data_IF_192240310322
#
_entry.id   IF_192240310322
#
_cell.length_a   1.000
_cell.length_b   1.000
_cell.length_c   1.000
_cell.angle_alpha   90.00
_cell.angle_beta   90.00
_cell.angle_gamma   90.00
#
_symmetry.space_group_name_H-M   'P 1'
#
loop_
_entity.id
_entity.type
_entity.pdbx_description
1 polymer ?
2 polymer ?
3 non-polymer ?
4 non-polymer ?
5 non-polymer ?
6 non-polymer ?
7 non-polymer ?
8 water ?
#
loop_
_entity_poly.entity_id
_entity_poly.type
_entity_poly.pdbx_seq_one_letter_code
_entity_poly.pdbx_strand_id
2 'polydeoxyribonucleotide' '(DA)(DT)(DT)(DG)(DT)(DA)(DC)(DG)(DT)(DA)(DC)(DA)(DA)(DT)' ?
#
# COMPACT_ATOMS: atom_id res chain seq x y z
N UNK A 24 -14.65 19.47 2.19
CA UNK A 24 -13.22 19.18 2.21
C UNK A 24 -12.79 18.09 1.24
N UNK A 25 -11.92 17.20 1.72
CA UNK A 25 -11.36 16.14 0.89
C UNK A 25 -12.44 15.15 0.45
N UNK A 26 -12.32 14.67 -0.78
CA UNK A 26 -13.22 13.67 -1.32
C UNK A 26 -12.41 12.60 -2.03
N UNK A 27 -13.03 11.44 -2.23
CA UNK A 27 -12.47 10.37 -3.06
C UNK A 27 -13.07 10.45 -4.46
N UNK A 28 -12.23 10.30 -5.48
CA UNK A 28 -12.67 10.25 -6.88
C UNK A 28 -12.88 8.80 -7.28
N UNK A 29 -14.08 8.47 -7.74
CA UNK A 29 -14.33 7.12 -8.23
C UNK A 29 -14.57 7.17 -9.75
N UNK A 30 -15.41 6.28 -10.25
CA UNK A 30 -15.59 6.18 -11.69
C UNK A 30 -16.51 7.26 -12.25
N UNK A 31 -16.44 7.43 -13.57
CA UNK A 31 -17.34 8.30 -14.32
C UNK A 31 -17.33 9.74 -13.80
N UNK A 32 -16.18 10.20 -13.31
CA UNK A 32 -16.03 11.56 -12.83
C UNK A 32 -16.74 11.87 -11.53
N UNK A 33 -17.30 10.88 -10.86
CA UNK A 33 -17.96 11.10 -9.58
C UNK A 33 -16.96 11.18 -8.43
N UNK A 34 -17.35 11.91 -7.38
CA UNK A 34 -16.56 11.98 -6.14
C UNK A 34 -17.48 11.87 -4.94
N UNK A 35 -16.98 11.26 -3.88
CA UNK A 35 -17.76 11.02 -2.66
C UNK A 35 -17.00 11.53 -1.43
N UNK A 36 -17.70 11.92 -0.37
CA UNK A 36 -17.00 12.46 0.80
C UNK A 36 -16.17 11.39 1.48
N UNK A 37 -15.09 11.83 2.13
CA UNK A 37 -14.30 10.91 2.95
C UNK A 37 -15.06 10.59 4.23
N UNK A 38 -14.55 9.62 5.00
CA UNK A 38 -15.08 9.28 6.33
C UNK A 38 -16.55 8.87 6.26
N UNK A 39 -16.95 8.17 5.20
CA UNK A 39 -18.35 7.78 5.01
C UNK A 39 -18.37 6.53 4.13
N UNK A 40 -18.30 5.36 4.77
CA UNK A 40 -18.21 4.11 4.02
C UNK A 40 -19.49 3.84 3.24
N UNK A 41 -20.64 4.17 3.83
CA UNK A 41 -21.91 3.89 3.17
C UNK A 41 -22.04 4.62 1.84
N UNK A 42 -21.59 5.87 1.78
CA UNK A 42 -21.68 6.61 0.52
C UNK A 42 -20.62 6.16 -0.47
N UNK A 43 -19.48 5.68 0.03
CA UNK A 43 -18.45 5.17 -0.86
C UNK A 43 -18.93 3.91 -1.57
N UNK A 44 -19.50 2.98 -0.81
CA UNK A 44 -20.03 1.76 -1.41
C UNK A 44 -21.16 2.08 -2.38
N UNK A 45 -22.04 3.00 -1.99
CA UNK A 45 -23.15 3.40 -2.86
C UNK A 45 -22.64 4.06 -4.13
N UNK A 46 -21.60 4.89 -4.01
CA UNK A 46 -21.03 5.52 -5.19
C UNK A 46 -20.43 4.52 -6.15
N UNK A 47 -19.75 3.51 -5.62
CA UNK A 47 -19.21 2.45 -6.47
C UNK A 47 -20.32 1.76 -7.25
N UNK A 48 -21.41 1.41 -6.57
CA UNK A 48 -22.54 0.78 -7.26
C UNK A 48 -23.09 1.68 -8.36
N UNK A 49 -23.16 2.99 -8.12
CA UNK A 49 -23.72 3.90 -9.10
C UNK A 49 -22.74 4.22 -10.23
N UNK A 50 -21.46 4.40 -9.90
CA UNK A 50 -20.51 4.97 -10.84
C UNK A 50 -19.31 4.08 -11.15
N UNK A 51 -19.14 2.97 -10.44
CA UNK A 51 -17.98 2.15 -10.63
C UNK A 51 -16.75 2.68 -9.92
N UNK A 52 -15.68 1.88 -9.87
CA UNK A 52 -14.43 2.34 -9.26
C UNK A 52 -13.71 3.32 -10.19
N UNK A 53 -12.69 3.97 -9.66
CA UNK A 53 -11.89 4.91 -10.47
C UNK A 53 -11.33 4.22 -11.70
N UNK A 54 -10.84 3.00 -11.56
CA UNK A 54 -10.38 2.23 -12.72
C UNK A 54 -10.73 0.76 -12.52
N UNK A 55 -11.48 0.20 -13.47
CA UNK A 55 -11.80 -1.23 -13.47
C UNK A 55 -10.58 -2.01 -13.96
N UNK A 56 -10.15 -3.07 -13.26
CA UNK A 56 -8.95 -3.78 -13.70
C UNK A 56 -9.16 -4.44 -15.05
N UNK A 57 -8.08 -4.50 -15.83
CA UNK A 57 -8.08 -5.20 -17.10
C UNK A 57 -7.65 -6.64 -16.88
N UNK A 58 -8.40 -7.59 -17.41
CA UNK A 58 -8.18 -9.00 -17.15
C UNK A 58 -8.01 -9.75 -18.46
N UNK A 59 -7.22 -10.82 -18.41
CA UNK A 59 -7.00 -11.67 -19.58
C UNK A 59 -8.08 -12.74 -19.71
N UNK A 60 -8.36 -13.45 -18.62
CA UNK A 60 -9.20 -14.63 -18.68
C UNK A 60 -10.63 -14.41 -18.22
N UNK A 61 -10.90 -13.31 -17.50
CA UNK A 61 -12.21 -13.09 -16.90
C UNK A 61 -12.60 -14.28 -16.02
N UNK A 62 -11.61 -14.82 -15.31
CA UNK A 62 -11.77 -16.06 -14.57
C UNK A 62 -11.05 -15.98 -13.24
N UNK A 63 -11.75 -16.33 -12.15
CA UNK A 63 -11.18 -16.34 -10.82
C UNK A 63 -11.34 -17.74 -10.23
N UNK A 64 -10.25 -18.28 -9.69
CA UNK A 64 -10.28 -19.58 -9.03
C UNK A 64 -10.55 -19.42 -7.54
N UNK A 65 -11.53 -20.17 -7.03
CA UNK A 65 -11.78 -20.30 -5.61
C UNK A 65 -11.29 -21.68 -5.17
N UNK A 66 -10.35 -21.70 -4.23
CA UNK A 66 -9.62 -22.92 -3.87
C UNK A 66 -9.88 -23.20 -2.39
N UNK A 67 -10.51 -24.32 -2.09
CA UNK A 67 -10.88 -24.65 -0.72
C UNK A 67 -10.90 -26.17 -0.55
N UNK A 68 -11.23 -26.61 0.66
CA UNK A 68 -11.42 -28.02 0.99
C UNK A 68 -12.75 -28.23 1.69
N UNK A 69 -13.78 -27.51 1.24
CA UNK A 69 -15.13 -27.62 1.79
C UNK A 69 -16.13 -27.81 0.64
N UNK A 70 -15.90 -28.85 -0.16
CA UNK A 70 -16.77 -29.08 -1.32
C UNK A 70 -18.21 -29.26 -0.87
N UNK A 71 -19.13 -28.63 -1.61
CA UNK A 71 -20.58 -28.65 -1.39
C UNK A 71 -20.99 -27.94 -0.11
N UNK A 72 -20.09 -27.18 0.52
CA UNK A 72 -20.48 -26.41 1.71
C UNK A 72 -21.43 -25.29 1.32
N UNK A 73 -22.45 -25.09 2.15
CA UNK A 73 -23.40 -24.01 1.89
C UNK A 73 -22.73 -22.65 2.04
N UNK A 74 -21.88 -22.51 3.05
CA UNK A 74 -21.19 -21.24 3.29
C UNK A 74 -20.30 -20.85 2.11
N UNK A 75 -19.60 -21.84 1.53
CA UNK A 75 -18.79 -21.59 0.33
C UNK A 75 -19.67 -21.10 -0.81
N UNK A 76 -20.88 -21.64 -0.92
CA UNK A 76 -21.79 -21.23 -1.98
C UNK A 76 -22.31 -19.82 -1.75
N UNK A 77 -22.59 -19.47 -0.50
CA UNK A 77 -23.03 -18.11 -0.19
C UNK A 77 -21.91 -17.11 -0.47
N UNK A 78 -20.68 -17.46 -0.05
CA UNK A 78 -19.53 -16.62 -0.31
C UNK A 78 -19.35 -16.40 -1.81
N UNK A 79 -19.41 -17.47 -2.60
CA UNK A 79 -19.22 -17.36 -4.04
C UNK A 79 -20.26 -16.44 -4.66
N UNK A 80 -21.51 -16.52 -4.18
CA UNK A 80 -22.56 -15.69 -4.76
C UNK A 80 -22.34 -14.22 -4.47
N UNK A 81 -21.94 -13.88 -3.24
CA UNK A 81 -21.68 -12.49 -2.89
C UNK A 81 -20.50 -11.95 -3.68
N UNK A 82 -19.42 -12.73 -3.77
CA UNK A 82 -18.26 -12.34 -4.57
C UNK A 82 -18.69 -12.08 -6.00
N UNK A 83 -19.47 -13.00 -6.57
CA UNK A 83 -19.85 -12.90 -7.98
C UNK A 83 -20.69 -11.64 -8.24
N UNK A 84 -21.73 -11.44 -7.44
CA UNK A 84 -22.62 -10.30 -7.68
C UNK A 84 -21.96 -8.97 -7.35
N UNK A 85 -21.09 -8.93 -6.34
CA UNK A 85 -20.47 -7.65 -6.01
C UNK A 85 -19.33 -7.29 -6.95
N UNK A 86 -18.59 -8.28 -7.43
CA UNK A 86 -17.60 -8.03 -8.49
C UNK A 86 -18.30 -7.43 -9.70
N UNK A 87 -19.50 -7.94 -10.02
CA UNK A 87 -20.29 -7.39 -11.12
C UNK A 87 -20.87 -6.03 -10.76
N UNK A 88 -21.60 -5.94 -9.64
CA UNK A 88 -22.46 -4.79 -9.40
C UNK A 88 -21.77 -3.65 -8.65
N UNK A 89 -20.82 -3.95 -7.77
CA UNK A 89 -20.11 -2.88 -7.06
C UNK A 89 -18.88 -2.43 -7.83
N UNK A 90 -18.11 -3.38 -8.34
CA UNK A 90 -16.85 -3.08 -9.00
C UNK A 90 -16.97 -2.98 -10.52
N UNK A 91 -18.15 -3.26 -11.07
CA UNK A 91 -18.42 -3.14 -12.50
C UNK A 91 -17.40 -3.92 -13.33
N UNK A 92 -17.03 -5.10 -12.83
CA UNK A 92 -16.17 -6.02 -13.55
C UNK A 92 -17.08 -7.10 -14.12
N UNK A 93 -17.31 -7.05 -15.42
CA UNK A 93 -18.36 -7.84 -16.04
C UNK A 93 -17.82 -9.14 -16.63
N UNK A 94 -18.71 -10.12 -16.71
CA UNK A 94 -18.48 -11.40 -17.40
C UNK A 94 -17.49 -12.29 -16.67
N UNK A 95 -17.40 -12.18 -15.34
CA UNK A 95 -16.46 -12.98 -14.57
C UNK A 95 -17.10 -14.32 -14.23
N UNK A 96 -16.32 -15.39 -14.36
CA UNK A 96 -16.72 -16.71 -13.89
C UNK A 96 -15.76 -17.17 -12.79
N UNK A 97 -16.30 -17.90 -11.83
CA UNK A 97 -15.53 -18.44 -10.71
C UNK A 97 -15.49 -19.95 -10.84
N UNK A 98 -14.28 -20.49 -10.93
CA UNK A 98 -14.07 -21.93 -10.93
C UNK A 98 -13.59 -22.39 -9.56
N UNK A 99 -13.98 -23.60 -9.17
CA UNK A 99 -13.64 -24.15 -7.87
C UNK A 99 -12.60 -25.25 -8.01
N UNK A 100 -11.66 -25.28 -7.08
CA UNK A 100 -10.66 -26.33 -7.00
C UNK A 100 -10.61 -26.82 -5.56
N UNK A 101 -10.60 -28.14 -5.38
CA UNK A 101 -10.70 -28.76 -4.07
C UNK A 101 -9.38 -29.46 -3.75
N UNK A 102 -8.74 -29.05 -2.66
CA UNK A 102 -7.62 -29.82 -2.14
C UNK A 102 -8.12 -30.78 -1.08
N UNK A 103 -7.47 -31.95 -1.01
CA UNK A 103 -7.92 -33.08 -0.21
C UNK A 103 -7.47 -32.99 1.24
N UNK A 104 -6.35 -32.32 1.51
CA UNK A 104 -5.77 -32.30 2.84
C UNK A 104 -5.11 -30.94 3.05
N UNK A 105 -5.16 -30.39 4.28
CA UNK A 105 -4.67 -29.02 4.50
C UNK A 105 -3.16 -28.96 4.74
N UNK A 106 -2.40 -29.31 3.71
CA UNK A 106 -0.95 -29.27 3.77
C UNK A 106 -0.42 -28.61 2.50
N UNK A 107 0.86 -28.23 2.54
CA UNK A 107 1.43 -27.43 1.47
C UNK A 107 1.33 -28.13 0.12
N UNK A 108 1.80 -29.38 0.06
CA UNK A 108 1.85 -30.07 -1.24
C UNK A 108 0.45 -30.25 -1.83
N UNK A 109 -0.54 -30.56 -1.00
CA UNK A 109 -1.88 -30.80 -1.52
C UNK A 109 -2.52 -29.51 -2.02
N UNK A 110 -2.34 -28.41 -1.28
CA UNK A 110 -2.88 -27.13 -1.71
C UNK A 110 -2.12 -26.61 -2.93
N UNK A 111 -0.79 -26.74 -2.92
CA UNK A 111 0.01 -26.30 -4.06
C UNK A 111 -0.41 -27.00 -5.34
N UNK A 112 -0.83 -28.27 -5.25
CA UNK A 112 -1.30 -28.97 -6.45
C UNK A 112 -2.51 -28.27 -7.04
N UNK A 113 -3.42 -27.80 -6.20
CA UNK A 113 -4.63 -27.14 -6.69
C UNK A 113 -4.34 -25.73 -7.17
N UNK A 114 -3.40 -25.04 -6.52
CA UNK A 114 -2.94 -23.75 -7.02
C UNK A 114 -2.40 -23.90 -8.44
N UNK A 115 -1.53 -24.90 -8.64
CA UNK A 115 -0.96 -25.14 -9.96
C UNK A 115 -2.05 -25.56 -10.96
N UNK A 116 -3.02 -26.35 -10.49
CA UNK A 116 -4.13 -26.73 -11.36
C UNK A 116 -4.93 -25.52 -11.78
N UNK A 117 -5.17 -24.59 -10.85
CA UNK A 117 -5.89 -23.36 -11.19
C UNK A 117 -5.12 -22.54 -12.21
N UNK A 118 -3.81 -22.37 -12.00
CA UNK A 118 -3.00 -21.59 -12.92
C UNK A 118 -3.01 -22.21 -14.31
N UNK A 119 -3.01 -23.55 -14.38
CA UNK A 119 -2.96 -24.22 -15.67
C UNK A 119 -4.23 -24.00 -16.50
N UNK A 120 -5.38 -23.86 -15.84
CA UNK A 120 -6.62 -23.62 -16.57
C UNK A 120 -6.72 -22.19 -17.11
N UNK A 121 -5.94 -21.26 -16.58
CA UNK A 121 -6.01 -19.88 -17.03
C UNK A 121 -6.93 -19.04 -16.17
N UNK A 122 -6.38 -18.39 -15.14
CA UNK A 122 -7.17 -17.59 -14.21
C UNK A 122 -6.46 -16.25 -14.00
N UNK A 123 -7.24 -15.22 -13.68
CA UNK A 123 -6.64 -13.91 -13.39
C UNK A 123 -6.20 -13.77 -11.94
N UNK A 124 -6.77 -14.56 -11.04
CA UNK A 124 -6.37 -14.52 -9.65
C UNK A 124 -6.91 -15.73 -8.92
N UNK A 125 -6.39 -15.94 -7.72
CA UNK A 125 -6.76 -17.08 -6.89
C UNK A 125 -7.25 -16.59 -5.54
N UNK A 126 -8.40 -17.11 -5.11
CA UNK A 126 -8.92 -16.90 -3.77
C UNK A 126 -8.80 -18.24 -3.03
N UNK A 127 -8.00 -18.25 -1.96
CA UNK A 127 -7.59 -19.50 -1.32
C UNK A 127 -8.11 -19.53 0.11
N UNK A 128 -8.98 -20.48 0.41
CA UNK A 128 -9.58 -20.62 1.72
C UNK A 128 -8.77 -21.64 2.53
N UNK A 129 -8.19 -21.17 3.67
CA UNK A 129 -7.51 -22.07 4.59
C UNK A 129 -8.42 -22.40 5.77
N UNK A 130 -8.30 -23.59 6.36
CA UNK A 130 -9.24 -23.99 7.40
C UNK A 130 -9.02 -23.31 8.75
N UNK A 131 -7.78 -22.97 9.08
CA UNK A 131 -7.49 -22.47 10.42
C UNK A 131 -6.17 -21.71 10.43
N UNK A 132 -5.87 -21.12 11.58
CA UNK A 132 -4.59 -20.47 11.81
C UNK A 132 -3.45 -21.47 11.62
N UNK A 133 -2.50 -21.12 10.76
CA UNK A 133 -1.35 -21.98 10.49
C UNK A 133 -0.28 -21.08 9.86
N UNK A 134 0.59 -20.52 10.70
CA UNK A 134 1.51 -19.49 10.24
C UNK A 134 2.53 -20.01 9.23
N UNK A 135 3.23 -21.14 9.46
CA UNK A 135 4.15 -21.62 8.42
C UNK A 135 3.47 -21.94 7.10
N UNK A 136 2.32 -22.63 7.13
CA UNK A 136 1.63 -22.97 5.89
C UNK A 136 1.16 -21.72 5.16
N UNK A 137 0.63 -20.74 5.89
CA UNK A 137 0.15 -19.51 5.27
C UNK A 137 1.28 -18.82 4.52
N UNK A 138 2.42 -18.59 5.18
CA UNK A 138 3.47 -17.79 4.55
C UNK A 138 4.22 -18.56 3.47
N UNK A 139 4.24 -19.90 3.54
CA UNK A 139 4.82 -20.66 2.45
C UNK A 139 3.93 -20.58 1.21
N UNK A 140 2.62 -20.75 1.40
CA UNK A 140 1.70 -20.64 0.27
C UNK A 140 1.62 -19.20 -0.24
N UNK A 141 1.58 -18.23 0.66
CA UNK A 141 1.47 -16.84 0.24
C UNK A 141 2.67 -16.42 -0.59
N UNK A 142 3.88 -16.80 -0.16
CA UNK A 142 5.06 -16.43 -0.93
C UNK A 142 5.09 -17.13 -2.28
N UNK A 143 4.56 -18.35 -2.36
CA UNK A 143 4.45 -19.00 -3.66
C UNK A 143 3.50 -18.24 -4.58
N UNK A 144 2.33 -17.86 -4.05
CA UNK A 144 1.32 -17.19 -4.86
C UNK A 144 1.78 -15.79 -5.26
N UNK A 145 2.40 -15.05 -4.35
CA UNK A 145 2.87 -13.71 -4.69
C UNK A 145 3.84 -13.77 -5.86
N UNK A 146 4.64 -14.84 -5.93
CA UNK A 146 5.53 -15.02 -7.06
C UNK A 146 4.84 -15.57 -8.30
N UNK A 147 3.53 -15.79 -8.27
CA UNK A 147 2.83 -16.46 -9.37
C UNK A 147 1.67 -15.65 -9.94
N UNK A 148 0.76 -15.18 -9.09
CA UNK A 148 -0.53 -14.67 -9.54
C UNK A 148 -1.15 -13.85 -8.42
N UNK A 149 -1.95 -12.81 -8.74
CA UNK A 149 -2.68 -12.11 -7.68
C UNK A 149 -3.54 -13.07 -6.86
N UNK A 150 -3.54 -12.88 -5.54
CA UNK A 150 -4.17 -13.87 -4.68
C UNK A 150 -4.78 -13.22 -3.46
N UNK A 151 -5.78 -13.90 -2.89
CA UNK A 151 -6.48 -13.44 -1.70
C UNK A 151 -6.73 -14.62 -0.79
N UNK A 152 -6.19 -14.58 0.43
CA UNK A 152 -6.46 -15.67 1.37
C UNK A 152 -7.70 -15.39 2.20
N UNK A 153 -8.26 -16.47 2.74
CA UNK A 153 -9.41 -16.43 3.65
C UNK A 153 -9.26 -17.56 4.67
N UNK A 154 -9.80 -17.34 5.85
CA UNK A 154 -9.83 -18.37 6.89
C UNK A 154 -11.27 -18.84 7.06
N UNK A 155 -11.50 -20.14 6.81
CA UNK A 155 -12.86 -20.67 6.91
C UNK A 155 -13.41 -20.53 8.33
N UNK A 156 -12.58 -20.80 9.35
CA UNK A 156 -13.10 -20.73 10.71
C UNK A 156 -13.46 -19.31 11.12
N UNK A 157 -12.76 -18.31 10.59
CA UNK A 157 -13.13 -16.92 10.85
C UNK A 157 -14.33 -16.52 10.01
N UNK A 158 -14.31 -16.91 8.72
CA UNK A 158 -15.41 -16.67 7.80
C UNK A 158 -16.74 -17.18 8.36
N UNK A 159 -16.70 -18.32 9.05
CA UNK A 159 -17.91 -18.90 9.64
C UNK A 159 -18.49 -18.02 10.75
N UNK A 160 -17.67 -17.16 11.35
CA UNK A 160 -18.07 -16.37 12.51
C UNK A 160 -18.03 -14.87 12.19
N UNK A 161 -18.54 -14.49 11.02
CA UNK A 161 -18.53 -13.09 10.62
C UNK A 161 -19.82 -12.76 9.87
N UNK A 162 -20.14 -11.47 9.86
CA UNK A 162 -21.13 -10.95 8.93
C UNK A 162 -20.55 -11.05 7.52
N UNK A 163 -21.12 -11.96 6.71
CA UNK A 163 -20.57 -12.22 5.39
C UNK A 163 -20.56 -10.97 4.52
N UNK A 164 -21.57 -10.10 4.68
CA UNK A 164 -21.66 -8.89 3.86
C UNK A 164 -20.47 -7.97 4.10
N UNK A 165 -20.17 -7.65 5.36
CA UNK A 165 -19.00 -6.83 5.68
C UNK A 165 -17.72 -7.54 5.30
N UNK A 166 -17.68 -8.87 5.47
CA UNK A 166 -16.48 -9.64 5.16
C UNK A 166 -16.13 -9.51 3.68
N UNK A 167 -17.09 -9.79 2.81
CA UNK A 167 -16.84 -9.76 1.38
C UNK A 167 -16.61 -8.33 0.88
N UNK A 168 -17.39 -7.38 1.41
CA UNK A 168 -17.24 -5.97 1.03
C UNK A 168 -15.77 -5.54 1.06
N UNK A 169 -15.11 -5.72 2.19
CA UNK A 169 -13.75 -5.23 2.34
C UNK A 169 -12.75 -6.17 1.67
N UNK A 170 -13.04 -7.47 1.70
CA UNK A 170 -12.26 -8.45 0.95
C UNK A 170 -12.06 -8.01 -0.50
N UNK A 171 -13.16 -7.58 -1.15
CA UNK A 171 -13.08 -7.26 -2.56
C UNK A 171 -12.33 -5.96 -2.82
N UNK A 172 -12.32 -5.02 -1.86
CA UNK A 172 -11.51 -3.82 -2.04
C UNK A 172 -10.06 -4.20 -2.33
N UNK A 173 -9.49 -5.07 -1.50
CA UNK A 173 -8.06 -5.34 -1.70
C UNK A 173 -7.83 -6.38 -2.78
N UNK A 174 -8.78 -7.28 -3.04
CA UNK A 174 -8.60 -8.21 -4.16
C UNK A 174 -8.65 -7.47 -5.49
N UNK A 175 -9.63 -6.58 -5.67
CA UNK A 175 -9.68 -5.76 -6.88
C UNK A 175 -8.41 -4.96 -7.04
N UNK A 176 -7.89 -4.41 -5.94
CA UNK A 176 -6.62 -3.69 -6.03
C UNK A 176 -5.47 -4.63 -6.43
N UNK A 177 -5.44 -5.83 -5.87
CA UNK A 177 -4.39 -6.78 -6.22
C UNK A 177 -4.45 -7.18 -7.69
N UNK A 178 -5.65 -7.21 -8.28
CA UNK A 178 -5.82 -7.49 -9.70
C UNK A 178 -5.44 -6.29 -10.58
N UNK A 179 -5.06 -5.17 -9.98
CA UNK A 179 -4.64 -4.02 -10.72
C UNK A 179 -5.68 -2.92 -10.86
N UNK A 180 -6.85 -3.09 -10.27
CA UNK A 180 -7.84 -2.04 -10.32
C UNK A 180 -7.49 -0.90 -9.37
N UNK A 181 -8.12 0.24 -9.57
CA UNK A 181 -7.95 1.40 -8.69
C UNK A 181 -9.33 1.72 -8.10
N UNK A 182 -9.64 1.25 -6.89
CA UNK A 182 -10.98 1.49 -6.34
C UNK A 182 -11.37 2.96 -6.29
N UNK A 183 -10.50 3.82 -5.75
CA UNK A 183 -10.73 5.25 -5.63
C UNK A 183 -9.38 5.92 -5.45
N UNK A 184 -9.30 7.20 -5.80
CA UNK A 184 -8.10 7.99 -5.57
C UNK A 184 -8.48 9.25 -4.80
N UNK A 185 -7.45 9.92 -4.26
CA UNK A 185 -7.68 11.20 -3.59
C UNK A 185 -7.96 12.30 -4.60
N UNK A 186 -9.00 13.08 -4.34
CA UNK A 186 -9.26 14.31 -5.08
C UNK A 186 -8.41 15.42 -4.48
N UNK A 187 -7.30 15.74 -5.14
CA UNK A 187 -6.39 16.76 -4.64
C UNK A 187 -6.15 17.81 -5.72
N UNK A 188 -5.89 19.02 -5.28
CA UNK A 188 -5.58 20.13 -6.18
C UNK A 188 -4.33 19.80 -6.98
N UNK A 189 -4.43 19.65 -8.31
CA UNK A 189 -3.24 19.28 -9.10
C UNK A 189 -2.13 20.31 -9.06
N UNK A 190 -2.40 21.53 -8.60
CA UNK A 190 -1.39 22.58 -8.55
C UNK A 190 -0.69 22.68 -7.21
N UNK A 191 -1.07 21.86 -6.23
CA UNK A 191 -0.43 21.85 -4.92
C UNK A 191 0.20 20.49 -4.66
N UNK A 192 1.30 20.50 -3.90
CA UNK A 192 1.91 19.26 -3.48
C UNK A 192 2.92 18.72 -4.47
N UNK A 193 3.45 17.54 -4.11
CA UNK A 193 4.58 16.99 -4.81
C UNK A 193 4.16 16.32 -6.11
N UNK A 194 5.09 16.31 -7.08
CA UNK A 194 4.90 15.51 -8.29
C UNK A 194 4.93 14.02 -7.94
N UNK A 195 5.94 13.58 -7.19
CA UNK A 195 5.95 12.23 -6.63
C UNK A 195 6.41 12.31 -5.18
N UNK A 196 5.95 11.33 -4.39
CA UNK A 196 6.41 11.13 -3.03
C UNK A 196 7.05 9.76 -2.97
N UNK A 197 8.26 9.68 -2.43
CA UNK A 197 8.95 8.40 -2.28
C UNK A 197 8.92 8.03 -0.81
N UNK A 198 8.21 6.96 -0.48
CA UNK A 198 8.30 6.39 0.85
C UNK A 198 9.50 5.47 0.91
N UNK A 199 10.43 5.73 1.82
CA UNK A 199 11.66 4.94 1.81
C UNK A 199 12.21 4.86 3.23
N UNK A 200 13.25 4.04 3.37
CA UNK A 200 13.81 3.72 4.67
C UNK A 200 14.11 2.23 4.76
N UNK A 201 14.01 1.67 5.97
CA UNK A 201 14.26 0.25 6.12
C UNK A 201 13.47 -0.26 7.30
N UNK A 202 13.30 -1.57 7.36
CA UNK A 202 12.66 -2.22 8.50
C UNK A 202 13.52 -3.37 8.99
N UNK A 203 13.81 -3.38 10.29
CA UNK A 203 14.52 -4.48 10.92
C UNK A 203 13.59 -5.69 10.94
N UNK A 204 14.16 -6.86 10.69
CA UNK A 204 13.42 -8.09 10.97
C UNK A 204 13.95 -8.76 12.23
N UNK A 205 15.15 -8.41 12.68
CA UNK A 205 15.67 -8.79 13.98
C UNK A 205 16.74 -7.78 14.36
N UNK A 206 17.52 -8.12 15.39
CA UNK A 206 18.50 -7.16 15.90
C UNK A 206 19.60 -6.85 14.90
N UNK A 207 19.76 -7.66 13.85
CA UNK A 207 20.92 -7.53 12.97
C UNK A 207 20.48 -7.35 11.52
N UNK A 208 19.46 -8.09 11.11
CA UNK A 208 19.05 -8.14 9.71
C UNK A 208 17.96 -7.10 9.40
N UNK A 209 17.95 -6.64 8.14
CA UNK A 209 16.97 -5.67 7.70
C UNK A 209 16.83 -5.72 6.18
N UNK A 210 15.83 -5.00 5.66
CA UNK A 210 15.77 -4.73 4.23
C UNK A 210 15.33 -3.29 4.02
N UNK A 211 15.79 -2.70 2.93
CA UNK A 211 15.42 -1.35 2.55
C UNK A 211 14.21 -1.40 1.63
N UNK A 212 13.44 -0.31 1.63
CA UNK A 212 12.30 -0.20 0.72
C UNK A 212 12.27 1.19 0.12
N UNK A 213 11.57 1.30 -1.00
CA UNK A 213 11.33 2.58 -1.66
C UNK A 213 10.09 2.42 -2.52
N UNK A 214 9.07 3.24 -2.29
CA UNK A 214 7.80 3.17 -3.00
C UNK A 214 7.47 4.55 -3.53
N UNK A 215 7.19 4.64 -4.82
CA UNK A 215 6.87 5.91 -5.45
C UNK A 215 5.35 6.06 -5.51
N UNK A 216 4.85 7.19 -5.02
CA UNK A 216 3.42 7.50 -5.07
C UNK A 216 3.15 8.82 -5.80
N UNK A 217 1.99 8.88 -6.46
CA UNK A 217 1.43 10.16 -6.88
C UNK A 217 0.79 10.86 -5.70
N UNK A 218 0.57 12.17 -5.83
CA UNK A 218 -0.08 12.88 -4.74
C UNK A 218 -1.53 12.46 -4.54
N UNK A 219 -2.13 11.76 -5.52
CA UNK A 219 -3.47 11.22 -5.33
C UNK A 219 -3.48 9.89 -4.59
N UNK A 220 -2.32 9.43 -4.13
CA UNK A 220 -2.25 8.23 -3.30
C UNK A 220 -2.02 6.94 -4.05
N UNK A 221 -1.93 6.97 -5.38
CA UNK A 221 -1.67 5.76 -6.15
C UNK A 221 -0.19 5.45 -6.16
N UNK A 222 0.14 4.17 -6.04
CA UNK A 222 1.52 3.69 -6.07
C UNK A 222 1.93 3.45 -7.52
N UNK A 223 3.07 4.02 -7.91
CA UNK A 223 3.58 3.91 -9.27
C UNK A 223 4.66 2.84 -9.43
N UNK A 224 5.45 2.59 -8.39
CA UNK A 224 6.55 1.64 -8.48
C UNK A 224 7.03 1.32 -7.08
N UNK A 225 7.54 0.11 -6.94
CA UNK A 225 7.98 -0.44 -5.65
C UNK A 225 9.30 -1.16 -5.87
N UNK A 226 10.24 -0.96 -4.94
CA UNK A 226 11.46 -1.74 -4.92
C UNK A 226 11.79 -2.10 -3.48
N UNK A 227 12.36 -3.28 -3.26
CA UNK A 227 12.87 -3.63 -1.95
C UNK A 227 14.25 -4.26 -2.11
N UNK A 228 15.09 -4.04 -1.12
CA UNK A 228 16.41 -4.64 -1.11
C UNK A 228 16.33 -6.10 -0.70
N UNK A 229 17.36 -6.90 -1.01
CA UNK A 229 17.51 -8.17 -0.30
C UNK A 229 17.69 -7.92 1.19
N UNK A 230 17.38 -8.95 1.98
CA UNK A 230 17.71 -8.89 3.40
C UNK A 230 19.23 -8.83 3.55
N UNK A 231 19.70 -7.85 4.33
CA UNK A 231 21.12 -7.59 4.55
C UNK A 231 21.33 -7.32 6.03
N UNK A 232 22.60 -7.16 6.42
CA UNK A 232 22.89 -6.78 7.80
C UNK A 232 22.92 -5.26 7.94
N UNK A 233 22.76 -4.80 9.19
CA UNK A 233 22.69 -3.36 9.45
C UNK A 233 23.94 -2.64 8.96
N UNK A 234 25.07 -3.34 8.91
CA UNK A 234 26.30 -2.75 8.40
C UNK A 234 26.19 -2.32 6.95
N UNK A 235 25.24 -2.89 6.20
CA UNK A 235 25.06 -2.61 4.79
C UNK A 235 23.92 -1.63 4.53
N UNK A 236 23.35 -1.05 5.58
CA UNK A 236 22.12 -0.27 5.44
C UNK A 236 22.25 0.87 4.43
N UNK A 237 23.22 1.75 4.63
CA UNK A 237 23.27 2.95 3.81
C UNK A 237 23.63 2.66 2.36
N UNK A 238 24.39 1.61 2.10
CA UNK A 238 24.66 1.21 0.72
C UNK A 238 23.38 0.78 0.02
N UNK A 239 22.56 -0.03 0.68
CA UNK A 239 21.36 -0.54 0.04
C UNK A 239 20.21 0.47 0.08
N UNK A 240 20.24 1.41 1.02
CA UNK A 240 19.25 2.48 1.00
C UNK A 240 19.40 3.31 -0.26
N UNK A 241 20.62 3.74 -0.58
CA UNK A 241 20.86 4.51 -1.79
C UNK A 241 20.50 3.71 -3.03
N UNK A 242 20.93 2.44 -3.10
CA UNK A 242 20.70 1.67 -4.32
C UNK A 242 19.22 1.35 -4.52
N UNK A 243 18.48 1.11 -3.43
CA UNK A 243 17.06 0.83 -3.57
C UNK A 243 16.29 2.04 -4.06
N UNK A 244 16.66 3.24 -3.60
CA UNK A 244 15.98 4.45 -4.04
C UNK A 244 16.28 4.73 -5.50
N UNK A 245 17.54 4.61 -5.90
CA UNK A 245 17.88 4.79 -7.31
C UNK A 245 17.10 3.80 -8.17
N UNK A 246 16.99 2.55 -7.72
CA UNK A 246 16.28 1.54 -8.49
C UNK A 246 14.81 1.89 -8.66
N UNK A 247 14.17 2.45 -7.62
CA UNK A 247 12.75 2.76 -7.76
C UNK A 247 12.53 3.98 -8.64
N UNK A 248 13.47 4.93 -8.65
CA UNK A 248 13.32 6.08 -9.52
C UNK A 248 13.57 5.68 -10.97
N UNK A 249 14.57 4.83 -11.20
CA UNK A 249 14.77 4.28 -12.54
C UNK A 249 13.49 3.62 -13.06
N UNK A 250 12.87 2.78 -12.22
CA UNK A 250 11.68 2.08 -12.66
C UNK A 250 10.49 3.00 -12.86
N UNK A 251 10.33 4.00 -11.98
CA UNK A 251 9.30 5.00 -12.18
C UNK A 251 9.53 5.76 -13.48
N UNK A 252 10.77 6.13 -13.76
CA UNK A 252 11.06 6.94 -14.94
C UNK A 252 10.89 6.14 -16.22
N UNK A 253 11.31 4.86 -16.21
CA UNK A 253 11.13 4.04 -17.40
C UNK A 253 9.66 3.82 -17.71
N UNK A 254 8.83 3.61 -16.68
CA UNK A 254 7.41 3.43 -16.88
C UNK A 254 6.65 4.75 -17.07
N UNK A 255 7.26 5.88 -16.71
CA UNK A 255 6.64 7.20 -16.85
C UNK A 255 7.62 8.15 -17.52
N UNK A 256 7.97 7.89 -18.79
CA UNK A 256 9.12 8.58 -19.40
C UNK A 256 8.90 10.05 -19.74
N UNK A 257 7.66 10.52 -19.80
CA UNK A 257 7.40 11.92 -20.12
C UNK A 257 7.15 12.76 -18.87
N UNK A 258 7.17 12.15 -17.70
CA UNK A 258 6.91 12.87 -16.45
C UNK A 258 8.18 13.59 -16.01
N UNK A 259 8.11 14.91 -15.90
CA UNK A 259 9.22 15.73 -15.41
C UNK A 259 8.94 16.06 -13.95
N UNK A 260 9.69 15.44 -13.05
CA UNK A 260 9.50 15.63 -11.61
C UNK A 260 10.21 16.91 -11.20
N UNK A 261 9.44 17.97 -10.93
CA UNK A 261 9.99 19.22 -10.44
C UNK A 261 9.69 19.47 -8.97
N UNK A 262 8.85 18.64 -8.35
CA UNK A 262 8.46 18.76 -6.95
C UNK A 262 8.55 17.37 -6.33
N UNK A 263 9.54 17.14 -5.48
CA UNK A 263 9.83 15.81 -4.94
C UNK A 263 9.90 15.83 -3.43
N UNK A 264 9.31 14.80 -2.80
CA UNK A 264 9.30 14.68 -1.35
C UNK A 264 9.66 13.25 -0.97
N UNK A 265 10.58 13.09 -0.01
CA UNK A 265 10.90 11.79 0.55
C UNK A 265 10.24 11.67 1.93
N UNK A 266 9.52 10.57 2.15
CA UNK A 266 8.96 10.24 3.46
C UNK A 266 9.76 9.06 4.00
N UNK A 267 10.65 9.32 4.95
CA UNK A 267 11.54 8.30 5.51
C UNK A 267 10.94 7.74 6.79
N UNK A 268 10.82 6.42 6.88
CA UNK A 268 10.21 5.78 8.04
C UNK A 268 10.85 4.42 8.26
N UNK A 269 10.42 3.77 9.34
CA UNK A 269 10.81 2.41 9.62
C UNK A 269 11.78 2.33 10.77
N UNK A 270 11.68 1.25 11.53
CA UNK A 270 12.64 1.02 12.61
C UNK A 270 13.94 0.55 11.96
N UNK A 271 15.00 1.36 12.07
CA UNK A 271 16.19 1.19 11.26
C UNK A 271 17.39 1.65 12.08
N UNK A 272 18.61 1.41 11.58
CA UNK A 272 19.79 1.86 12.34
C UNK A 272 19.74 3.35 12.64
N UNK A 273 20.29 3.71 13.80
CA UNK A 273 20.35 5.11 14.23
C UNK A 273 21.59 5.72 13.61
N UNK A 274 21.41 6.34 12.44
CA UNK A 274 22.51 6.92 11.68
C UNK A 274 22.01 8.20 11.01
N UNK A 275 21.38 9.08 11.81
CA UNK A 275 20.55 10.15 11.26
C UNK A 275 21.34 11.06 10.33
N UNK A 276 22.45 11.62 10.81
CA UNK A 276 23.19 12.57 9.98
C UNK A 276 23.86 11.86 8.80
N UNK A 277 24.32 10.63 8.99
CA UNK A 277 24.87 9.88 7.87
C UNK A 277 23.80 9.47 6.87
N UNK A 278 22.60 9.17 7.38
CA UNK A 278 21.50 8.79 6.49
C UNK A 278 21.01 9.97 5.66
N UNK A 279 20.82 11.12 6.32
CA UNK A 279 20.44 12.35 5.62
C UNK A 279 21.47 12.72 4.56
N UNK A 280 22.75 12.58 4.89
CA UNK A 280 23.81 12.89 3.93
C UNK A 280 23.71 11.99 2.70
N UNK A 281 23.43 10.71 2.90
CA UNK A 281 23.32 9.79 1.77
C UNK A 281 22.06 10.05 0.96
N UNK A 282 20.94 10.33 1.63
CA UNK A 282 19.71 10.65 0.92
C UNK A 282 19.88 11.91 0.07
N UNK A 283 20.58 12.92 0.61
CA UNK A 283 20.88 14.11 -0.17
C UNK A 283 21.74 13.77 -1.38
N UNK A 284 22.79 12.97 -1.18
CA UNK A 284 23.61 12.52 -2.31
C UNK A 284 22.77 11.82 -3.37
N UNK A 285 21.84 10.97 -2.92
CA UNK A 285 21.02 10.22 -3.87
C UNK A 285 20.20 11.17 -4.75
N UNK A 286 19.53 12.15 -4.13
CA UNK A 286 18.75 13.11 -4.90
C UNK A 286 19.63 13.85 -5.89
N UNK A 287 20.85 14.22 -5.46
CA UNK A 287 21.74 14.97 -6.34
C UNK A 287 22.21 14.13 -7.51
N UNK A 288 22.54 12.84 -7.26
CA UNK A 288 22.92 11.96 -8.36
C UNK A 288 21.78 11.79 -9.35
N UNK A 289 20.55 11.64 -8.83
CA UNK A 289 19.40 11.47 -9.72
C UNK A 289 19.14 12.74 -10.54
N UNK A 290 19.43 13.91 -9.97
CA UNK A 290 19.41 15.13 -10.75
C UNK A 290 20.45 15.10 -11.85
N UNK A 291 21.67 14.70 -11.50
CA UNK A 291 22.76 14.59 -12.46
C UNK A 291 22.38 13.66 -13.60
N UNK A 292 21.85 12.49 -13.28
CA UNK A 292 21.40 11.53 -14.29
C UNK A 292 20.11 11.95 -14.98
N UNK A 293 19.58 13.13 -14.66
CA UNK A 293 18.37 13.67 -15.28
C UNK A 293 17.18 12.72 -15.12
N UNK A 294 17.15 11.99 -14.00
CA UNK A 294 15.99 11.20 -13.63
C UNK A 294 14.90 12.08 -13.02
N UNK A 295 15.28 13.21 -12.43
CA UNK A 295 14.35 14.26 -12.06
C UNK A 295 14.87 15.54 -12.68
N UNK A 296 14.04 16.58 -12.64
CA UNK A 296 14.43 17.86 -13.20
C UNK A 296 15.66 18.41 -12.50
N UNK A 297 16.50 19.13 -13.24
CA UNK A 297 17.68 19.74 -12.65
C UNK A 297 17.32 20.88 -11.71
N UNK A 298 16.16 21.50 -11.89
CA UNK A 298 15.66 22.54 -10.99
C UNK A 298 14.69 21.98 -9.96
N UNK A 299 14.70 20.67 -9.73
CA UNK A 299 13.75 20.06 -8.81
C UNK A 299 13.88 20.71 -7.44
N UNK A 300 12.73 20.96 -6.81
CA UNK A 300 12.66 21.37 -5.42
C UNK A 300 12.26 20.15 -4.60
N UNK A 301 13.04 19.84 -3.56
CA UNK A 301 12.78 18.63 -2.80
C UNK A 301 12.93 18.87 -1.32
N UNK A 302 12.28 18.01 -0.55
CA UNK A 302 12.43 17.95 0.89
C UNK A 302 12.51 16.48 1.30
N UNK A 303 13.28 16.23 2.35
CA UNK A 303 13.44 14.89 2.91
C UNK A 303 12.86 14.92 4.31
N UNK A 304 11.82 14.14 4.54
CA UNK A 304 11.07 14.19 5.79
C UNK A 304 11.17 12.88 6.54
N UNK A 305 11.29 12.98 7.87
CA UNK A 305 11.17 11.82 8.75
C UNK A 305 9.74 11.78 9.31
N UNK A 306 9.05 10.66 9.08
CA UNK A 306 7.71 10.45 9.57
C UNK A 306 7.74 9.37 10.65
N UNK A 307 7.35 9.72 11.87
CA UNK A 307 7.42 8.82 13.01
C UNK A 307 6.07 8.82 13.72
N UNK A 308 5.51 7.63 13.94
CA UNK A 308 4.34 7.53 14.81
C UNK A 308 4.78 7.70 16.26
N UNK A 309 4.19 8.67 16.96
CA UNK A 309 4.56 8.92 18.35
C UNK A 309 3.48 8.40 19.28
N UNK A 310 3.69 8.64 20.58
CA UNK A 310 2.77 8.10 21.59
C UNK A 310 1.38 8.71 21.42
N UNK A 311 0.32 7.90 21.44
CA UNK A 311 -1.03 8.44 21.34
C UNK A 311 -1.39 9.25 22.57
N UNK A 312 -2.33 10.17 22.39
CA UNK A 312 -2.86 10.93 23.51
C UNK A 312 -4.32 11.25 23.25
N UNK A 313 -4.98 11.81 24.27
CA UNK A 313 -6.43 11.99 24.25
C UNK A 313 -6.79 13.42 24.65
N UNK A 314 -7.61 14.06 23.83
CA UNK A 314 -8.20 15.34 24.18
C UNK A 314 -9.44 15.07 25.03
N UNK A 315 -9.46 15.62 26.25
CA UNK A 315 -10.56 15.35 27.18
C UNK A 315 -11.75 16.28 26.95
N UNK A 323 -13.97 16.58 15.29
CA UNK A 323 -13.38 17.31 14.16
C UNK A 323 -12.54 18.57 14.43
N UNK A 324 -12.39 19.05 15.69
CA UNK A 324 -11.47 20.18 15.90
C UNK A 324 -10.01 19.85 15.62
N UNK A 325 -9.65 18.58 15.45
CA UNK A 325 -8.27 18.19 15.20
C UNK A 325 -8.11 17.38 13.92
N UNK A 326 -9.17 17.21 13.15
CA UNK A 326 -9.07 16.61 11.83
C UNK A 326 -8.24 17.50 10.93
N UNK A 327 -6.96 17.19 10.79
CA UNK A 327 -6.08 17.95 9.93
C UNK A 327 -5.29 19.06 10.60
N UNK A 328 -5.22 19.05 11.93
CA UNK A 328 -4.53 20.12 12.64
C UNK A 328 -3.02 19.94 12.57
N UNK A 329 -2.30 21.03 12.31
CA UNK A 329 -0.86 21.02 12.17
C UNK A 329 -0.23 21.78 13.32
N UNK A 330 0.73 21.16 14.00
CA UNK A 330 1.43 21.76 15.14
C UNK A 330 2.88 21.99 14.74
N UNK A 331 3.36 23.21 14.94
CA UNK A 331 4.78 23.52 14.77
C UNK A 331 5.50 23.42 16.11
N UNK A 332 6.54 22.59 16.16
CA UNK A 332 7.39 22.47 17.34
C UNK A 332 8.68 23.25 17.23
N UNK A 333 9.22 23.36 16.02
CA UNK A 333 10.38 24.18 15.71
C UNK A 333 10.31 24.49 14.22
N UNK A 334 11.33 25.18 13.70
CA UNK A 334 11.32 25.52 12.27
C UNK A 334 11.29 24.27 11.40
N UNK A 335 11.74 23.13 11.94
CA UNK A 335 11.83 21.92 11.14
C UNK A 335 11.10 20.71 11.74
N UNK A 336 10.51 20.84 12.92
CA UNK A 336 9.79 19.73 13.54
C UNK A 336 8.32 20.09 13.68
N UNK A 337 7.46 19.21 13.17
CA UNK A 337 6.02 19.44 13.16
C UNK A 337 5.31 18.21 13.68
N UNK A 338 4.03 18.38 13.98
CA UNK A 338 3.19 17.31 14.50
C UNK A 338 1.81 17.38 13.84
N UNK A 339 1.37 16.26 13.25
CA UNK A 339 0.04 16.16 12.67
C UNK A 339 -0.83 15.34 13.62
N UNK A 340 -1.94 15.92 14.06
CA UNK A 340 -2.81 15.28 15.05
C UNK A 340 -3.84 14.44 14.32
N UNK A 341 -3.38 13.31 13.79
CA UNK A 341 -4.28 12.37 13.13
C UNK A 341 -5.22 11.74 14.14
N UNK A 342 -6.49 11.61 13.76
CA UNK A 342 -7.48 11.01 14.63
C UNK A 342 -7.35 9.50 14.62
N UNK A 343 -7.44 8.89 15.80
CA UNK A 343 -7.52 7.45 15.86
C UNK A 343 -8.88 7.01 15.34
N UNK A 344 -8.94 6.06 14.42
CA UNK A 344 -10.21 5.39 14.13
C UNK A 344 -10.70 4.67 15.39
N UNK A 345 -11.90 5.01 15.83
CA UNK A 345 -12.45 4.37 17.02
C UNK A 345 -13.97 4.37 16.93
N UNK A 346 -14.59 3.68 17.89
CA UNK A 346 -16.03 3.49 17.91
C UNK A 346 -16.71 4.52 18.81
N UNK A 353 -16.45 12.01 26.24
CA UNK A 353 -15.33 11.77 27.14
C UNK A 353 -14.02 12.25 26.50
N UNK A 354 -13.30 11.33 25.88
CA UNK A 354 -11.98 11.62 25.31
C UNK A 354 -12.00 11.37 23.82
N UNK A 355 -11.28 12.20 23.07
CA UNK A 355 -11.06 11.99 21.64
C UNK A 355 -9.65 11.46 21.45
N UNK A 356 -9.47 10.26 20.91
CA UNK A 356 -8.11 9.72 20.75
C UNK A 356 -7.39 10.31 19.55
N UNK A 357 -6.13 10.68 19.77
CA UNK A 357 -5.25 11.21 18.73
C UNK A 357 -4.13 10.20 18.50
N UNK A 358 -3.80 9.96 17.23
CA UNK A 358 -2.64 9.18 16.84
C UNK A 358 -1.67 10.15 16.16
N UNK A 359 -0.85 10.86 16.91
CA UNK A 359 -0.03 11.90 16.30
C UNK A 359 1.05 11.31 15.40
N UNK A 360 1.44 12.11 14.41
CA UNK A 360 2.53 11.75 13.50
C UNK A 360 3.54 12.89 13.53
N UNK A 361 4.77 12.58 13.96
CA UNK A 361 5.81 13.60 13.91
C UNK A 361 6.42 13.68 12.52
N UNK A 362 6.66 14.90 12.06
CA UNK A 362 7.17 15.17 10.72
C UNK A 362 8.33 16.13 10.88
N UNK A 363 9.55 15.66 10.60
CA UNK A 363 10.74 16.49 10.68
C UNK A 363 11.34 16.68 9.29
N UNK A 364 11.63 17.93 8.95
CA UNK A 364 12.31 18.27 7.70
C UNK A 364 13.81 18.18 7.96
N UNK A 365 14.44 17.09 7.52
CA UNK A 365 15.86 16.93 7.77
C UNK A 365 16.72 17.54 6.67
N UNK A 366 16.15 17.83 5.51
CA UNK A 366 16.91 18.44 4.42
C UNK A 366 15.95 18.94 3.36
N UNK A 367 16.28 20.07 2.74
CA UNK A 367 15.48 20.64 1.67
C UNK A 367 16.30 21.68 0.94
N UNK A 368 15.88 22.01 -0.28
CA UNK A 368 16.52 23.05 -1.06
C UNK A 368 15.55 24.20 -1.36
N UNK A 369 14.60 24.42 -0.45
CA UNK A 369 13.65 25.51 -0.59
C UNK A 369 14.29 26.85 -0.24
N UNK A 370 13.78 27.91 -0.84
CA UNK A 370 14.20 29.24 -0.42
C UNK A 370 13.43 29.69 0.81
N UNK A 371 13.96 30.71 1.49
CA UNK A 371 13.28 31.23 2.67
C UNK A 371 11.90 31.80 2.32
N UNK A 372 11.75 32.35 1.11
CA UNK A 372 10.48 32.97 0.75
C UNK A 372 9.38 31.95 0.53
N UNK A 373 9.71 30.76 0.03
CA UNK A 373 8.70 29.74 -0.23
C UNK A 373 8.58 28.74 0.91
N UNK A 374 9.43 28.84 1.94
CA UNK A 374 9.58 27.76 2.90
C UNK A 374 8.29 27.44 3.64
N UNK A 375 7.67 28.43 4.27
CA UNK A 375 6.50 28.07 5.05
C UNK A 375 5.27 27.81 4.20
N UNK A 376 5.23 28.32 2.97
CA UNK A 376 4.19 27.85 2.03
C UNK A 376 4.41 26.37 1.71
N UNK A 377 5.66 25.96 1.56
CA UNK A 377 5.95 24.57 1.25
C UNK A 377 5.73 23.66 2.46
N UNK A 378 5.93 24.19 3.68
CA UNK A 378 5.65 23.40 4.88
C UNK A 378 4.16 23.05 4.95
N UNK A 379 3.30 24.04 4.76
CA UNK A 379 1.86 23.76 4.76
C UNK A 379 1.50 22.74 3.70
N UNK A 380 2.11 22.83 2.51
CA UNK A 380 1.74 21.94 1.43
C UNK A 380 2.14 20.48 1.71
N UNK A 381 3.33 20.26 2.25
CA UNK A 381 3.77 18.89 2.55
C UNK A 381 2.99 18.32 3.72
N UNK A 382 2.61 19.17 4.69
CA UNK A 382 1.81 18.67 5.80
C UNK A 382 0.39 18.32 5.37
N UNK A 383 -0.24 19.19 4.56
CA UNK A 383 -1.55 18.86 3.99
C UNK A 383 -1.47 17.57 3.18
N UNK A 384 -0.39 17.43 2.40
CA UNK A 384 -0.21 16.25 1.56
C UNK A 384 -0.11 14.98 2.41
N UNK A 385 0.61 15.03 3.52
CA UNK A 385 0.69 13.88 4.41
C UNK A 385 -0.70 13.57 4.97
N UNK A 386 -1.47 14.61 5.30
CA UNK A 386 -2.81 14.38 5.82
C UNK A 386 -3.68 13.70 4.78
N UNK A 387 -3.65 14.20 3.53
CA UNK A 387 -4.43 13.58 2.46
C UNK A 387 -4.05 12.12 2.29
N UNK A 388 -2.75 11.83 2.26
CA UNK A 388 -2.28 10.47 2.08
C UNK A 388 -2.69 9.55 3.23
N UNK A 389 -2.95 10.13 4.41
CA UNK A 389 -3.44 9.31 5.53
C UNK A 389 -4.84 8.78 5.29
N UNK A 390 -5.54 9.30 4.28
CA UNK A 390 -6.88 8.87 3.95
C UNK A 390 -6.91 7.81 2.86
N UNK A 391 -5.76 7.41 2.35
CA UNK A 391 -5.68 6.39 1.30
C UNK A 391 -5.40 5.04 1.94
N UNK A 392 -6.25 4.06 1.65
CA UNK A 392 -6.08 2.71 2.17
C UNK A 392 -6.91 1.76 1.32
N UNK A 393 -6.25 0.89 0.56
CA UNK A 393 -6.98 -0.07 -0.26
C UNK A 393 -7.06 -1.43 0.40
N UNK A 394 -6.75 -1.53 1.69
CA UNK A 394 -7.00 -2.79 2.40
C UNK A 394 -8.47 -3.00 2.68
N UNK A 395 -9.25 -1.92 2.72
CA UNK A 395 -10.66 -1.99 3.04
C UNK A 395 -11.27 -0.63 2.84
N UNK A 396 -12.58 -0.54 3.12
CA UNK A 396 -13.29 0.72 2.93
C UNK A 396 -12.89 1.76 3.97
N UNK A 397 -12.64 1.33 5.20
CA UNK A 397 -12.38 2.28 6.29
C UNK A 397 -10.95 2.78 6.22
N UNK A 398 -10.79 4.11 6.31
CA UNK A 398 -9.46 4.70 6.29
C UNK A 398 -8.65 4.24 7.50
N UNK A 399 -7.34 4.08 7.30
CA UNK A 399 -6.44 3.75 8.39
C UNK A 399 -5.92 4.96 9.13
N UNK A 400 -6.09 6.18 8.58
CA UNK A 400 -5.58 7.41 9.17
C UNK A 400 -4.08 7.31 9.43
N UNK A 401 -3.36 6.72 8.47
CA UNK A 401 -1.89 6.62 8.51
C UNK A 401 -1.47 6.78 7.06
N UNK A 402 -0.52 7.68 6.76
CA UNK A 402 -0.15 7.91 5.35
C UNK A 402 0.30 6.64 4.67
N UNK A 403 -0.11 6.48 3.40
CA UNK A 403 0.23 5.27 2.65
C UNK A 403 1.73 5.10 2.53
N UNK A 404 2.48 6.22 2.54
CA UNK A 404 3.92 6.14 2.43
C UNK A 404 4.55 5.48 3.64
N UNK A 405 3.84 5.41 4.76
CA UNK A 405 4.31 4.72 5.96
C UNK A 405 3.65 3.37 6.12
N UNK A 406 2.35 3.31 5.85
CA UNK A 406 1.55 2.11 6.09
C UNK A 406 1.93 0.98 5.14
N UNK A 407 1.99 1.26 3.85
CA UNK A 407 2.25 0.20 2.90
C UNK A 407 3.61 -0.46 3.10
N UNK A 408 4.70 0.27 3.37
CA UNK A 408 5.95 -0.43 3.75
C UNK A 408 5.81 -1.33 4.97
N UNK A 409 5.01 -0.93 5.97
CA UNK A 409 4.79 -1.81 7.12
C UNK A 409 4.13 -3.12 6.70
N UNK A 410 3.18 -3.05 5.76
CA UNK A 410 2.57 -4.28 5.27
C UNK A 410 3.61 -5.14 4.57
N UNK A 411 4.46 -4.52 3.73
CA UNK A 411 5.52 -5.25 3.05
C UNK A 411 6.46 -5.88 4.06
N UNK A 412 6.83 -5.11 5.10
CA UNK A 412 7.74 -5.63 6.12
C UNK A 412 7.18 -6.89 6.77
N UNK A 413 5.87 -6.89 7.07
CA UNK A 413 5.28 -8.06 7.70
C UNK A 413 5.43 -9.31 6.87
N UNK A 414 5.28 -9.19 5.55
CA UNK A 414 5.39 -10.36 4.68
C UNK A 414 6.85 -10.80 4.54
N UNK A 415 7.75 -9.87 4.20
CA UNK A 415 9.15 -10.20 4.01
C UNK A 415 9.73 -10.86 5.26
N UNK A 416 9.45 -10.28 6.43
CA UNK A 416 9.98 -10.82 7.68
C UNK A 416 9.51 -12.24 7.90
N UNK A 417 8.20 -12.48 7.77
CA UNK A 417 7.67 -13.81 8.09
C UNK A 417 8.02 -14.85 7.02
N UNK A 418 8.11 -14.45 5.76
CA UNK A 418 8.58 -15.38 4.72
C UNK A 418 10.01 -15.80 5.02
N UNK A 419 10.83 -14.88 5.53
CA UNK A 419 12.17 -15.23 5.96
C UNK A 419 12.13 -16.16 7.18
N UNK A 420 11.24 -15.86 8.13
CA UNK A 420 11.24 -16.61 9.39
C UNK A 420 10.81 -18.06 9.18
N UNK A 421 9.83 -18.29 8.31
CA UNK A 421 9.31 -19.64 8.08
C UNK A 421 9.77 -20.21 6.73
N UNK A 422 10.81 -19.64 6.14
CA UNK A 422 11.44 -20.20 4.96
C UNK A 422 10.54 -20.46 3.77
N UNK A 423 9.77 -19.45 3.37
CA UNK A 423 9.00 -19.52 2.14
C UNK A 423 9.86 -19.12 0.95
N UNK A 424 9.18 -18.86 -0.16
CA UNK A 424 9.89 -18.45 -1.38
C UNK A 424 10.26 -16.97 -1.29
N UNK A 425 11.49 -16.59 -1.60
CA UNK A 425 11.88 -15.17 -1.52
C UNK A 425 11.10 -14.34 -2.53
N UNK A 426 10.78 -13.11 -2.13
CA UNK A 426 10.02 -12.18 -2.95
C UNK A 426 10.96 -11.08 -3.41
N UNK A 427 11.24 -11.04 -4.71
CA UNK A 427 12.19 -10.10 -5.32
C UNK A 427 11.49 -9.36 -6.44
N UNK A 428 10.88 -8.21 -6.14
CA UNK A 428 10.15 -7.48 -7.19
C UNK A 428 10.99 -7.07 -8.38
N UNK A 429 12.31 -7.00 -8.26
CA UNK A 429 13.13 -6.64 -9.41
C UNK A 429 12.88 -7.59 -10.58
N UNK A 430 12.70 -7.03 -11.77
CA UNK A 430 12.44 -7.80 -12.97
C UNK A 430 11.04 -8.35 -13.11
N UNK A 431 10.16 -8.11 -12.14
CA UNK A 431 8.80 -8.66 -12.14
C UNK A 431 7.84 -7.48 -12.10
N UNK A 432 7.35 -7.06 -13.27
CA UNK A 432 6.54 -5.84 -13.35
C UNK A 432 5.27 -5.96 -12.51
N UNK A 433 4.69 -7.16 -12.42
CA UNK A 433 3.53 -7.35 -11.56
C UNK A 433 3.84 -6.99 -10.11
N UNK A 434 4.99 -7.41 -9.60
CA UNK A 434 5.35 -7.09 -8.22
C UNK A 434 5.77 -5.64 -8.06
N UNK A 435 6.27 -5.02 -9.12
CA UNK A 435 6.75 -3.64 -9.02
C UNK A 435 5.61 -2.63 -9.10
N UNK A 436 4.45 -3.02 -9.64
CA UNK A 436 3.36 -2.09 -9.90
C UNK A 436 2.05 -2.46 -9.22
N UNK A 437 1.92 -3.65 -8.66
CA UNK A 437 0.65 -3.98 -8.03
C UNK A 437 0.79 -4.05 -6.52
N UNK A 438 -0.27 -3.73 -5.77
CA UNK A 438 -0.21 -3.77 -4.30
C UNK A 438 -0.39 -5.18 -3.73
N UNK A 439 0.57 -6.06 -4.05
CA UNK A 439 0.54 -7.45 -3.60
C UNK A 439 0.60 -7.60 -2.08
N UNK A 440 0.92 -6.54 -1.35
CA UNK A 440 1.13 -6.58 0.09
C UNK A 440 -0.15 -6.32 0.90
N UNK A 441 -1.27 -6.05 0.24
CA UNK A 441 -2.49 -5.70 0.97
C UNK A 441 -3.08 -6.91 1.68
#
# INVERSE_FOLDING_TARGET
MGSSHHHHHHSQDPMMEYKIVENGLTYRIGNGASVPISNTGELIKGLRNYGPYEVPSLKYNQIALIHNNQFSSLINQLKSQISSKIDEVWHIHNINISEFIYDSPHFDSIKSQVDNAIDTGVDGIMLVLPEYNTPLYYKLKSYLINSIPSQFMRYDILSNRNLTFYVDNLLVQFVSKLGGKPWILNVDPEKGSDIIIGTGATRIDNVNLFCFAMVFKKDGTMLWNEISPIVTSSEYLTYLKSTIKKVVYGFKKSNPDWDVEKLTLHVSGKRPKMKDGETKILKETVEELKKQEMVSRDVKYAILHLNETHPFWVMGDPNNRFHPYEGTKVKLSSKRYLLTLLQPYLKRNGLEMVTPIKPLSVEIVSDNWTSEEYYHNVHEILDEIYYLSKMNWRGFRSRNLPVTVNYPKLVAGIIANVNRYGGYPINPEGNRSLQTNPWFL
#
